data_IF_516011518650
#
_entry.id   IF_516011518650
#
_cell.length_a   1.000
_cell.length_b   1.000
_cell.length_c   1.000
_cell.angle_alpha   90.00
_cell.angle_beta   90.00
_cell.angle_gamma   90.00
#
_symmetry.space_group_name_H-M   'P 1'
#
loop_
_entity.id
_entity.type
_entity.pdbx_description
1 polymer ?
#
# COMPACT_ATOMS: atom_id res chain seq x y z
N UNK A 1 17.69 30.34 18.98
CA UNK A 1 16.72 30.03 17.97
C UNK A 1 16.44 28.64 17.58
N UNK A 2 15.23 28.79 17.76
CA UNK A 2 14.84 27.24 17.34
C UNK A 2 14.51 27.17 15.68
N UNK A 3 15.34 25.77 15.42
CA UNK A 3 15.39 25.77 13.61
C UNK A 3 13.70 25.38 13.67
N UNK A 4 12.82 26.14 12.71
CA UNK A 4 11.97 25.49 12.21
C UNK A 4 11.89 24.13 11.30
N UNK A 5 11.64 23.14 12.14
CA UNK A 5 11.48 21.29 11.73
C UNK A 5 9.93 21.46 10.54
N UNK A 6 10.56 22.00 9.72
CA UNK A 6 9.55 21.33 8.34
C UNK A 6 9.27 20.28 8.38
N UNK A 7 7.50 19.94 7.93
CA UNK A 7 7.29 18.77 8.69
C UNK A 7 7.08 18.00 7.59
N UNK A 8 7.73 16.74 7.39
CA UNK A 8 7.41 16.27 6.15
C UNK A 8 6.53 15.48 5.45
N UNK A 9 6.58 15.80 4.15
CA UNK A 9 5.30 15.82 2.72
C UNK A 9 5.65 14.17 2.70
N UNK A 10 4.72 13.66 1.65
CA UNK A 10 4.66 12.83 0.67
C UNK A 10 6.18 12.42 -0.15
N UNK A 11 6.74 13.24 -0.38
CA UNK A 11 7.74 13.65 -1.23
C UNK A 11 9.26 13.45 -0.39
N UNK A 12 9.13 13.76 0.44
CA UNK A 12 10.46 13.59 1.83
C UNK A 12 10.01 12.04 1.61
N UNK A 13 8.89 11.44 2.27
CA UNK A 13 8.90 10.00 2.67
C UNK A 13 9.08 9.23 1.35
N UNK A 14 8.68 9.35 0.05
CA UNK A 14 8.96 8.42 -0.72
C UNK A 14 10.34 8.55 -1.34
N UNK A 15 11.00 9.30 -0.85
CA UNK A 15 12.53 9.25 -1.24
C UNK A 15 12.88 9.10 -0.26
N UNK A 16 12.51 8.97 1.17
CA UNK A 16 13.70 7.92 2.30
C UNK A 16 12.90 6.43 2.10
N UNK A 17 11.97 6.21 1.67
CA UNK A 17 11.70 4.52 1.03
C UNK A 17 11.88 4.18 -0.19
N UNK A 18 12.36 5.33 -0.85
CA UNK A 18 13.08 4.45 -2.20
C UNK A 18 14.49 4.41 -1.35
N UNK A 19 15.05 4.87 -0.93
CA UNK A 19 16.60 4.52 -0.33
C UNK A 19 16.58 3.54 0.20
N UNK A 20 15.52 3.30 1.38
CA UNK A 20 15.28 2.36 1.93
C UNK A 20 15.04 0.82 1.59
N UNK A 21 14.24 0.80 0.14
CA UNK A 21 13.75 -0.29 -0.54
C UNK A 21 15.59 -0.47 -1.44
N UNK A 22 15.97 0.45 -2.12
CA UNK A 22 17.33 -0.38 -2.52
C UNK A 22 18.22 -0.77 -1.47
N UNK A 23 18.77 -0.18 -0.22
CA UNK A 23 19.29 -1.01 0.43
C UNK A 23 19.08 -1.97 0.53
N UNK A 24 17.36 -2.64 0.86
CA UNK A 24 17.26 -4.03 1.41
C UNK A 24 17.76 -4.80 -0.17
N UNK A 25 17.36 -4.90 -1.55
CA UNK A 25 17.60 -5.09 -2.74
C UNK A 25 19.26 -5.59 -2.37
N UNK A 26 20.13 -5.03 -1.67
CA UNK A 26 21.76 -5.39 -1.63
C UNK A 26 21.86 -6.58 -0.36
N UNK A 27 20.96 -6.03 0.80
CA UNK A 27 21.06 -7.30 1.95
C UNK A 27 20.28 -8.23 1.50
N UNK A 28 20.95 -9.11 0.44
CA UNK A 28 20.27 -10.67 0.41
C UNK A 28 20.87 -11.77 1.07
N UNK A 29 21.38 -11.60 2.19
CA UNK A 29 22.23 -12.21 3.03
C UNK A 29 21.13 -12.39 4.25
N UNK A 30 20.19 -11.65 4.24
CA UNK A 30 19.17 -12.15 5.20
C UNK A 30 17.75 -12.69 4.47
N UNK A 31 17.36 -13.86 5.55
CA UNK A 31 16.33 -14.72 5.16
C UNK A 31 15.03 -13.70 4.92
N UNK A 32 15.01 -12.38 6.21
CA UNK A 32 13.76 -11.73 6.38
C UNK A 32 14.07 -10.62 5.12
N UNK A 33 12.76 -11.03 4.70
CA UNK A 33 12.46 -9.94 3.39
C UNK A 33 11.25 -9.07 3.21
N UNK A 34 11.33 -7.82 2.80
CA UNK A 34 10.45 -6.70 3.24
C UNK A 34 10.33 -5.94 2.08
N UNK A 35 9.60 -4.92 1.82
CA UNK A 35 9.14 -3.92 0.82
C UNK A 35 8.65 -2.97 1.83
N UNK A 36 8.58 -1.51 0.63
CA UNK A 36 7.77 -0.60 1.21
C UNK A 36 6.52 0.28 -0.12
N UNK A 37 6.02 0.72 -0.20
CA UNK A 37 4.82 1.19 -0.86
C UNK A 37 5.28 2.58 -1.24
N UNK A 38 4.63 3.54 -2.10
CA UNK A 38 5.18 4.87 -2.41
C UNK A 38 3.61 5.75 -1.35
N UNK A 39 3.87 6.81 -0.61
CA UNK A 39 2.79 7.80 -0.12
C UNK A 39 1.45 7.48 -0.78
N UNK A 40 1.24 7.41 -2.17
CA UNK A 40 0.26 7.40 -2.73
C UNK A 40 -0.63 5.93 -3.13
N UNK A 41 0.01 5.16 -2.83
CA UNK A 41 -0.87 3.95 -2.51
C UNK A 41 -2.31 4.10 -1.61
N UNK A 42 -2.14 4.50 -0.62
CA UNK A 42 -3.55 5.35 0.13
C UNK A 42 -4.19 6.08 -0.78
N UNK A 43 -3.97 6.73 -1.34
CA UNK A 43 -5.01 7.61 -2.19
C UNK A 43 -6.02 6.52 -3.33
N UNK A 44 -5.19 5.34 -3.66
CA UNK A 44 -5.99 4.72 -4.77
C UNK A 44 -6.59 4.02 -3.96
N UNK A 45 -6.52 3.38 -2.62
CA UNK A 45 -7.50 2.56 -2.13
C UNK A 45 -8.07 3.41 -1.14
N UNK A 46 -8.18 4.91 -0.88
CA UNK A 46 -9.36 5.32 -0.41
C UNK A 46 -10.51 5.96 -1.40
N UNK A 47 -10.07 6.46 -2.41
CA UNK A 47 -10.71 6.53 -3.54
C UNK A 47 -11.84 5.43 -4.15
N UNK A 48 -10.93 4.06 -4.12
CA UNK A 48 -11.83 3.12 -4.58
C UNK A 48 -12.56 2.47 -3.51
N UNK A 49 -12.26 2.28 -1.64
CA UNK A 49 -12.87 2.08 -0.98
C UNK A 49 -14.24 3.16 -0.65
N UNK A 50 -13.74 4.57 -1.18
CA UNK A 50 -15.35 5.69 -0.85
C UNK A 50 -16.58 5.47 -2.11
N UNK A 51 -15.98 4.53 -3.13
CA UNK A 51 -16.75 4.43 -4.29
C UNK A 51 -18.00 2.95 -3.63
N UNK A 52 -17.21 1.87 -3.32
CA UNK A 52 -17.68 0.70 -2.90
C UNK A 52 -18.46 1.01 -1.21
N UNK A 53 -17.84 1.74 -0.66
CA UNK A 53 -18.58 2.22 0.83
C UNK A 53 -18.91 3.20 0.71
N UNK A 54 -19.74 4.22 0.13
CA UNK A 54 -20.10 5.73 0.35
C UNK A 54 -20.60 5.82 1.55
N UNK A 55 -20.17 6.97 1.92
CA UNK A 55 -20.48 7.20 3.18
C UNK A 55 -22.08 7.99 3.65
N UNK A 56 -22.35 8.96 2.37
CA UNK A 56 -23.82 9.33 1.71
C UNK A 56 -24.26 8.53 1.39
N UNK A 57 -25.76 8.26 0.98
CA UNK A 57 -26.13 7.50 -0.26
C UNK A 57 -26.07 8.23 -1.42
N UNK A 58 -25.69 7.74 -2.69
CA UNK A 58 -25.53 8.57 -3.60
C UNK A 58 -26.41 9.75 -4.12
N UNK A 59 -25.54 11.03 -4.04
CA UNK A 59 -26.20 12.34 -4.48
C UNK A 59 -26.94 11.30 -6.72
N UNK A 60 -28.01 12.20 -6.66
CA UNK A 60 -27.96 11.72 -7.78
C UNK A 60 -27.34 12.05 -9.05
N UNK A 61 -26.35 11.20 -8.99
CA UNK A 61 -24.99 11.85 -9.96
C UNK A 61 -25.71 11.75 -11.67
N UNK A 62 -25.52 12.07 -12.53
CA UNK A 62 -25.75 12.19 -13.83
C UNK A 62 -25.04 10.91 -14.37
N UNK A 63 -25.77 10.00 -15.66
CA UNK A 63 -25.22 9.00 -16.09
C UNK A 63 -23.79 9.53 -16.43
N UNK A 64 -23.46 10.54 -17.32
CA UNK A 64 -22.04 10.79 -17.41
C UNK A 64 -21.64 10.99 -16.60
N UNK A 65 -21.42 11.75 -15.58
CA UNK A 65 -20.79 11.48 -14.18
C UNK A 65 -20.10 10.51 -13.39
N UNK A 66 -21.12 9.46 -13.11
CA UNK A 66 -20.99 8.33 -12.71
C UNK A 66 -20.35 7.26 -13.59
N UNK A 67 -20.47 7.16 -14.88
CA UNK A 67 -19.37 6.35 -15.61
C UNK A 67 -17.97 7.34 -15.56
N UNK A 68 -17.80 8.62 -15.69
CA UNK A 68 -16.22 9.09 -15.58
C UNK A 68 -15.87 9.16 -14.11
N UNK A 69 -16.59 8.50 -13.04
CA UNK A 69 -16.04 8.38 -11.90
C UNK A 69 -15.70 7.10 -12.18
N UNK A 70 -16.51 5.91 -12.50
CA UNK A 70 -16.50 4.41 -13.04
C UNK A 70 -14.79 4.03 -13.81
N UNK A 71 -14.28 4.85 -14.30
CA UNK A 71 -13.38 5.07 -15.19
C UNK A 71 -12.43 5.02 -14.32
N UNK A 72 -12.12 6.41 -13.42
CA UNK A 72 -11.20 6.29 -13.06
C UNK A 72 -11.17 5.15 -11.92
N UNK A 73 -12.48 4.68 -11.01
CA UNK A 73 -12.00 4.14 -9.89
C UNK A 73 -10.97 2.80 -10.39
N UNK A 74 -11.81 2.42 -11.68
CA UNK A 74 -10.89 1.16 -12.65
C UNK A 74 -9.19 1.18 -12.69
N UNK A 75 -9.32 2.25 -12.64
CA UNK A 75 -7.39 2.91 -13.01
C UNK A 75 -7.04 2.69 -11.46
N UNK A 76 -7.59 2.87 -10.93
CA UNK A 76 -6.67 3.11 -9.48
C UNK A 76 -6.83 1.49 -8.91
N UNK A 77 -8.62 0.89 -8.97
CA UNK A 77 -8.11 -0.76 -9.16
C UNK A 77 -6.53 -1.29 -9.41
N UNK A 78 -6.40 -1.32 -10.78
CA UNK A 78 -5.17 -1.68 -11.71
C UNK A 78 -4.16 -1.05 -11.23
N UNK A 79 -3.95 0.49 -10.62
CA UNK A 79 -3.00 0.40 -9.92
C UNK A 79 -2.61 -0.15 -8.80
N UNK A 80 -3.53 -0.37 -7.20
CA UNK A 80 -3.69 -1.30 -6.80
C UNK A 80 -3.17 -2.64 -7.07
N UNK A 81 -3.74 -3.51 -7.90
CA UNK A 81 -3.09 -4.56 -8.34
C UNK A 81 -1.99 -4.64 -8.63
N UNK A 82 -1.72 -3.77 -10.04
CA UNK A 82 0.24 -3.39 -9.96
C UNK A 82 0.98 -3.33 -9.18
N UNK A 83 0.25 -2.56 -7.86
CA UNK A 83 1.53 -2.29 -6.67
C UNK A 83 1.64 -3.50 -5.76
N UNK A 84 0.50 -4.61 -5.86
CA UNK A 84 0.88 -5.66 -5.11
C UNK A 84 1.47 -6.64 -5.41
N UNK A 85 1.28 -7.19 -7.16
CA UNK A 85 1.86 -7.85 -7.81
C UNK A 85 3.15 -6.84 -8.75
N UNK A 86 3.74 -5.78 -7.91
CA UNK A 86 4.95 -4.83 -8.70
C UNK A 86 5.13 -4.67 -9.63
N UNK A 87 4.60 -4.26 -10.55
CA UNK A 87 4.25 -3.79 -12.04
C UNK A 87 4.87 -2.31 -12.01
N UNK A 88 4.82 -1.70 -10.72
CA UNK A 88 5.21 0.11 -11.09
C UNK A 88 6.13 0.41 -9.90
N UNK A 89 7.01 -0.69 -9.21
CA UNK A 89 8.00 -0.16 -8.26
C UNK A 89 9.40 -0.68 -8.75
N UNK A 90 10.42 0.23 -9.32
CA UNK A 90 11.80 -0.20 -9.68
C UNK A 90 12.42 -0.47 -8.62
N UNK A 91 12.26 -0.40 -7.70
CA UNK A 91 13.64 -0.40 -6.34
C UNK A 91 12.64 -1.54 -5.29
N UNK A 92 11.94 -2.32 -5.41
CA UNK A 92 11.46 -3.16 -4.29
C UNK A 92 11.13 -4.80 -4.52
N UNK A 93 11.01 -5.69 -3.19
CA UNK A 93 10.55 -6.99 -3.98
C UNK A 93 9.32 -7.03 -4.02
N UNK A 94 8.62 -8.20 -4.69
CA UNK A 94 7.34 -8.64 -5.13
C UNK A 94 6.82 -8.83 -3.49
N UNK A 95 5.45 -8.39 -3.52
CA UNK A 95 4.61 -9.04 -2.26
C UNK A 95 5.22 -10.47 -1.95
N UNK A 96 4.18 -11.33 -2.99
CA UNK A 96 4.59 -12.15 -2.29
C UNK A 96 5.73 -13.48 -2.41
N UNK A 97 7.38 -12.13 -2.65
CA UNK A 97 8.72 -12.63 -2.19
C UNK A 97 9.11 -11.77 -0.42
N UNK A 98 8.16 -11.44 0.01
CA UNK A 98 8.33 -10.80 1.28
C UNK A 98 7.51 -11.56 2.33
N UNK A 99 8.17 -11.35 3.71
CA UNK A 99 7.15 -11.85 4.57
C UNK A 99 5.98 -10.20 5.13
N UNK A 100 6.97 -8.95 5.15
CA UNK A 100 6.35 -7.82 5.55
C UNK A 100 6.21 -6.41 4.35
N UNK A 101 5.11 -6.13 4.26
CA UNK A 101 4.98 -4.68 3.43
C UNK A 101 4.67 -3.17 4.66
N UNK A 102 5.68 -2.51 4.42
CA UNK A 102 5.42 -1.09 4.94
C UNK A 102 4.82 -0.24 4.09
N UNK A 103 3.63 0.25 4.82
CA UNK A 103 2.98 1.44 4.28
C UNK A 103 2.67 2.74 4.86
N UNK A 104 3.39 3.86 4.03
CA UNK A 104 2.58 5.11 5.02
C UNK A 104 1.96 5.80 4.59
N UNK A 105 0.78 6.52 5.64
CA UNK A 105 -0.51 6.76 5.35
C UNK A 105 -0.69 8.15 6.47
N UNK A 106 -0.54 8.90 5.94
CA UNK A 106 -1.08 10.76 6.06
C UNK A 106 -2.40 10.23 6.50
N UNK A 107 -2.56 10.61 7.74
CA UNK A 107 -3.89 10.85 8.25
C UNK A 107 -4.38 11.88 8.63
N UNK A 108 -4.71 12.47 7.85
CA UNK A 108 -5.25 14.14 7.24
C UNK A 108 -5.55 15.39 8.02
N UNK A 109 -4.89 14.65 9.41
CA UNK A 109 -4.68 16.15 10.13
C UNK A 109 -3.47 16.42 10.85
N UNK A 110 -3.42 17.82 10.48
CA UNK A 110 -2.24 18.46 10.63
C UNK A 110 -0.66 17.21 10.13
N UNK A 111 0.01 17.28 9.19
CA UNK A 111 1.30 16.52 9.12
C UNK A 111 0.83 14.74 10.18
N UNK A 112 0.01 14.42 10.70
CA UNK A 112 -0.05 13.03 11.32
C UNK A 112 0.41 11.90 10.17
N UNK A 113 1.62 11.49 10.49
CA UNK A 113 2.19 9.63 9.76
C UNK A 113 2.27 9.14 10.36
N UNK A 114 1.27 7.98 10.61
CA UNK A 114 1.45 6.34 10.61
C UNK A 114 1.77 5.04 9.57
N UNK A 115 2.08 4.50 10.26
CA UNK A 115 3.33 3.65 9.60
C UNK A 115 2.37 1.75 9.56
N UNK A 116 1.60 1.83 8.60
CA UNK A 116 0.76 0.42 8.70
C UNK A 116 1.95 -0.30 8.19
N UNK A 117 2.57 -1.91 9.12
CA UNK A 117 3.34 -2.71 8.47
C UNK A 117 2.08 -3.99 8.17
N UNK A 118 2.36 -4.47 7.02
CA UNK A 118 1.21 -5.60 6.64
C UNK A 118 2.24 -7.50 7.03
N UNK A 119 1.98 -8.01 7.39
CA UNK A 119 2.85 -9.20 7.97
C UNK A 119 1.61 -10.03 7.41
N UNK A 120 2.07 -10.43 5.94
CA UNK A 120 1.30 -11.06 5.12
C UNK A 120 0.89 -12.51 5.29
N UNK A 121 1.88 -13.20 5.66
CA UNK A 121 1.60 -14.54 6.16
C UNK A 121 0.21 -14.63 7.60
N UNK A 122 0.95 -14.00 8.59
CA UNK A 122 -0.17 -13.70 9.61
C UNK A 122 -1.19 -12.47 9.14
N UNK A 123 -1.81 -12.03 7.80
CA UNK A 123 -2.88 -11.28 7.46
C UNK A 123 -3.09 -10.30 8.69
N UNK A 124 -1.83 -10.22 9.21
CA UNK A 124 -1.73 -9.05 10.46
C UNK A 124 -1.87 -7.73 9.66
N UNK A 125 -1.97 -6.61 10.21
CA UNK A 125 -1.75 -4.63 9.65
C UNK A 125 -1.62 -4.25 11.10
N UNK A 126 -0.40 -4.79 11.99
CA UNK A 126 0.44 -3.61 12.84
C UNK A 126 0.28 -1.99 12.84
N UNK A 127 0.00 -1.40 12.98
CA UNK A 127 0.19 0.22 12.97
C UNK A 127 0.97 1.35 14.16
N UNK A 128 2.27 1.53 13.88
CA UNK A 128 2.49 2.56 14.06
C UNK A 128 2.35 3.50 14.41
N UNK A 129 1.76 4.29 15.42
CA UNK A 129 1.45 5.80 15.60
C UNK A 129 2.10 6.19 16.31
N UNK A 130 2.99 7.66 15.72
CA UNK A 130 3.98 8.05 16.77
C UNK A 130 3.54 9.27 17.61
N UNK A 131 1.73 9.49 17.70
CA UNK A 131 0.58 10.18 18.49
C UNK A 131 0.05 9.28 19.38
N UNK A 132 0.08 8.00 19.05
CA UNK A 132 -0.70 7.09 20.03
C UNK A 132 -0.27 7.41 21.45
N UNK A 133 -1.18 8.10 22.15
CA UNK A 133 -1.48 8.00 23.55
C UNK A 133 -1.35 6.41 24.77
N UNK A 134 -0.74 6.42 25.62
CA UNK A 134 -1.00 4.56 26.55
C UNK A 134 -2.67 4.68 26.29
N UNK A 135 -3.71 4.94 25.90
CA UNK A 135 -4.77 4.49 26.31
C UNK A 135 -5.23 3.82 24.81
N UNK A 136 -6.03 2.86 24.78
CA UNK A 136 -6.19 2.35 23.39
C UNK A 136 -7.17 2.95 22.80
N UNK A 137 -6.59 3.80 21.38
CA UNK A 137 -7.34 4.68 20.70
C UNK A 137 -7.72 3.82 19.50
N UNK A 138 -8.85 4.04 18.78
CA UNK A 138 -9.49 3.41 17.43
C UNK A 138 -8.04 3.62 16.29
N UNK A 139 -8.24 2.49 15.62
CA UNK A 139 -7.22 2.96 14.64
C UNK A 139 -7.42 3.85 13.61
N UNK A 140 -6.79 4.84 13.04
CA UNK A 140 -7.02 5.87 12.09
C UNK A 140 -8.27 5.18 10.77
N UNK A 141 -9.26 5.78 10.25
CA UNK A 141 -9.98 5.66 9.13
C UNK A 141 -9.47 4.93 7.93
N UNK A 142 -8.36 5.55 7.93
CA UNK A 142 -7.94 5.54 7.13
C UNK A 142 -6.90 3.73 6.91
N UNK A 143 -6.67 3.82 8.13
CA UNK A 143 -6.24 1.98 8.30
C UNK A 143 -7.35 1.24 7.66
N UNK A 144 -8.39 1.46 8.33
CA UNK A 144 -9.64 0.67 8.49
C UNK A 144 -9.99 0.51 6.80
N UNK A 145 -9.90 1.64 6.10
CA UNK A 145 -10.25 1.60 4.45
C UNK A 145 -8.89 0.48 4.15
N UNK A 146 -8.26 1.02 4.83
CA UNK A 146 -6.37 -0.24 3.91
C UNK A 146 -6.73 -1.64 4.01
N UNK A 147 -7.08 -1.87 5.29
CA UNK A 147 -7.53 -3.76 5.76
C UNK A 147 -9.07 -3.69 4.64
N UNK A 148 -9.86 -3.29 5.00
CA UNK A 148 -10.83 -4.01 4.18
C UNK A 148 -10.47 -4.19 2.64
N UNK A 149 -9.99 -3.00 1.95
CA UNK A 149 -9.64 -3.12 0.14
C UNK A 149 -8.47 -4.21 0.30
N UNK A 150 -7.53 -3.76 0.81
CA UNK A 150 -6.06 -5.00 0.91
C UNK A 150 -6.83 -6.32 1.08
N UNK A 151 -7.72 -6.77 2.10
CA UNK A 151 -8.28 -7.84 2.06
C UNK A 151 -8.95 -8.23 0.96
N UNK A 152 -9.57 -7.82 0.49
CA UNK A 152 -10.46 -7.84 -1.42
C UNK A 152 -9.44 -8.00 -1.99
N UNK A 153 -8.48 -7.44 -2.32
CA UNK A 153 -7.46 -7.36 -3.74
C UNK A 153 -6.45 -8.71 -3.15
N UNK A 154 -5.73 -8.97 -2.13
CA UNK A 154 -5.23 -10.17 -2.17
C UNK A 154 -5.79 -11.44 -2.07
N UNK A 155 -7.50 -11.54 -1.59
CA UNK A 155 -8.26 -12.62 -1.78
C UNK A 155 -8.40 -13.09 -3.30
N UNK A 156 -8.87 -11.85 -4.55
CA UNK A 156 -9.31 -11.78 -5.55
C UNK A 156 -8.13 -12.32 -6.32
N UNK A 157 -6.81 -12.18 -6.04
CA UNK A 157 -5.87 -12.20 -7.04
C UNK A 157 -5.06 -13.87 -6.53
N UNK A 158 -6.05 -14.92 -6.01
CA UNK A 158 -5.30 -15.69 -5.13
C UNK A 158 -4.25 -16.02 -4.67
N UNK A 159 -3.66 -14.84 -4.18
CA UNK A 159 -2.11 -14.51 -3.35
C UNK A 159 -2.32 -15.55 -2.09
N UNK A 160 -3.13 -15.74 -1.47
CA UNK A 160 -2.84 -17.00 -0.38
C UNK A 160 -2.86 -19.06 -0.55
N UNK A 161 -3.65 -18.73 -1.89
CA UNK A 161 -3.67 -20.05 -2.70
C UNK A 161 -2.60 -20.56 -2.98
N UNK A 162 -1.70 -19.66 -3.71
CA UNK A 162 -0.10 -20.12 -4.32
C UNK A 162 0.85 -20.06 -3.36
N UNK A 163 0.42 -21.29 -2.96
CA UNK A 163 1.28 -21.82 -1.16
C UNK A 163 3.13 -21.91 -1.35
N UNK A 164 2.96 -21.99 -2.98
CA UNK A 164 4.40 -22.31 -3.45
C UNK A 164 5.32 -20.73 -3.11
N UNK A 165 6.09 -20.38 -2.84
CA UNK A 165 6.55 -19.05 -3.59
C UNK A 165 6.90 -19.30 -4.85
N UNK A 166 6.15 -18.86 -6.13
CA UNK A 166 5.86 -19.71 -7.41
C UNK A 166 7.16 -19.07 -8.05
N UNK A 167 7.99 -20.17 -8.46
CA UNK A 167 9.34 -19.67 -9.25
C UNK A 167 8.79 -18.72 -10.91
N UNK A 168 8.45 -17.53 -10.69
CA UNK A 168 8.12 -16.68 -11.38
C UNK A 168 9.42 -16.34 -12.68
N UNK A 169 10.40 -16.88 -11.92
CA UNK A 169 11.46 -16.90 -13.40
C UNK A 169 11.47 -17.93 -14.29
N UNK A 170 10.65 -18.87 -13.96
CA UNK A 170 10.12 -19.89 -14.61
C UNK A 170 8.76 -19.56 -15.83
N UNK A 171 8.27 -18.31 -15.42
CA UNK A 171 7.02 -17.90 -16.37
C UNK A 171 7.68 -17.04 -17.60
N UNK A 172 6.86 -17.20 -18.42
CA UNK A 172 7.06 -16.99 -19.71
C UNK A 172 7.07 -15.60 -19.95
N UNK A 173 6.10 -14.98 -19.45
CA UNK A 173 6.19 -13.29 -19.11
C UNK A 173 7.42 -12.40 -18.44
N UNK A 174 8.44 -13.01 -17.88
CA UNK A 174 9.54 -12.84 -16.80
C UNK A 174 10.62 -13.68 -17.60
N UNK A 175 11.09 -14.34 -18.67
CA UNK A 175 12.26 -14.98 -18.89
C UNK A 175 12.72 -14.05 -19.83
N UNK A 176 13.56 -13.49 -19.17
CA UNK A 176 14.80 -12.69 -19.70
C UNK A 176 14.84 -11.07 -19.38
N UNK A 177 14.05 -11.08 -18.37
CA UNK A 177 13.79 -9.39 -17.57
C UNK A 177 14.74 -9.36 -16.31
N UNK A 178 14.95 -10.59 -15.82
CA UNK A 178 15.72 -10.75 -14.72
C UNK A 178 17.26 -10.26 -15.24
N UNK A 179 18.01 -8.94 -15.08
CA UNK A 179 19.25 -8.76 -15.19
C UNK A 179 19.62 -8.22 -14.14
#
# INVERSE_FOLDING_TARGET
MSERKTCWNDEHLDVIFYHLRKKSKIQLADNYRYTMTRCFFKTYVEKTHTRYYPAEPAVDLSTQQDYAESIVVAKNEDAIANIIQKFCMSAGLLWYMVDEVYVPINCGKEFHWVLAVIILKERLIPVYDSLSSKRKKEPPIEIQKLAVMLLIYLLDNDFYDKTERTDWPSLEAYKGKIT
#
